data_IF_290741639337
#
_entry.id   IF_290741639337
#
_cell.length_a   1.000
_cell.length_b   1.000
_cell.length_c   1.000
_cell.angle_alpha   90.00
_cell.angle_beta   90.00
_cell.angle_gamma   90.00
#
_symmetry.space_group_name_H-M   'P 1'
#
loop_
_entity.id
_entity.type
_entity.pdbx_description
1 polymer ?
#
# COMPACT_ATOMS: atom_id res chain seq x y z
N UNK A 1 -39.23 -23.15 20.13
CA UNK A 1 -37.49 -23.36 19.80
C UNK A 1 -37.53 -22.78 18.31
N UNK A 2 -37.43 -21.96 18.49
CA UNK A 2 -36.93 -21.21 17.50
C UNK A 2 -35.40 -20.84 16.88
N UNK A 3 -34.65 -21.65 16.10
CA UNK A 3 -33.49 -21.32 15.13
C UNK A 3 -33.44 -19.90 14.99
N UNK A 4 -32.14 -19.21 15.51
CA UNK A 4 -31.67 -18.09 15.19
C UNK A 4 -30.76 -18.55 13.60
N UNK A 5 -31.09 -17.81 12.71
CA UNK A 5 -30.20 -17.82 11.47
C UNK A 5 -28.96 -17.04 11.77
N UNK A 6 -27.73 -17.92 11.70
CA UNK A 6 -26.24 -17.60 11.99
C UNK A 6 -26.03 -16.50 10.39
N UNK A 7 -24.95 -15.82 10.54
CA UNK A 7 -24.18 -14.93 10.17
C UNK A 7 -24.08 -15.03 8.74
N UNK A 8 -24.65 -14.73 7.62
CA UNK A 8 -23.93 -15.42 6.37
C UNK A 8 -22.92 -14.78 5.86
N UNK A 9 -21.87 -15.80 5.79
CA UNK A 9 -20.72 -15.42 4.80
C UNK A 9 -21.12 -15.95 3.02
N UNK A 10 -21.77 -14.01 3.09
CA UNK A 10 -21.61 -14.01 1.38
C UNK A 10 -21.00 -13.29 0.84
N UNK A 11 -20.02 -13.69 0.59
CA UNK A 11 -18.30 -13.08 -0.17
C UNK A 11 -18.85 -13.15 -1.69
N UNK A 12 -19.89 -13.17 -1.97
CA UNK A 12 -20.58 -12.99 -3.60
C UNK A 12 -20.81 -11.86 -3.70
N UNK A 13 -20.16 -10.26 -3.98
CA UNK A 13 -20.49 -9.51 -4.43
C UNK A 13 -19.41 -9.45 -5.55
N UNK A 14 -19.90 -9.67 -7.41
CA UNK A 14 -18.81 -9.45 -8.38
C UNK A 14 -17.87 -8.33 -8.77
N UNK A 15 -18.13 -7.41 -7.54
CA UNK A 15 -17.53 -6.37 -7.90
C UNK A 15 -16.51 -6.34 -7.43
N UNK A 16 -15.59 -7.47 -6.46
CA UNK A 16 -14.31 -7.80 -6.24
C UNK A 16 -13.87 -9.33 -6.60
N UNK A 17 -12.71 -9.41 -6.47
CA UNK A 17 -11.55 -10.50 -6.76
C UNK A 17 -11.04 -10.92 -5.86
N UNK A 18 -11.30 -12.31 -5.36
CA UNK A 18 -10.83 -13.22 -4.46
C UNK A 18 -8.54 -13.33 -4.61
N UNK A 19 -8.20 -12.83 -3.78
CA UNK A 19 -6.55 -13.13 -3.47
C UNK A 19 -6.08 -13.88 -2.32
N UNK A 20 -5.57 -14.88 -2.80
CA UNK A 20 -4.73 -15.19 -1.80
C UNK A 20 -3.52 -14.43 -1.45
N UNK A 21 -3.15 -14.53 -0.24
CA UNK A 21 -1.61 -13.59 0.51
C UNK A 21 -0.52 -14.20 -0.07
N UNK A 22 -0.75 -15.76 -0.26
CA UNK A 22 1.05 -15.67 -0.31
C UNK A 22 1.19 -16.04 -1.92
N UNK A 23 0.17 -15.19 -3.21
CA UNK A 23 0.69 -15.53 -4.70
C UNK A 23 1.75 -14.48 -5.01
N UNK A 24 3.15 -14.18 -5.32
CA UNK A 24 3.67 -13.11 -5.87
C UNK A 24 2.93 -12.65 -7.25
N UNK A 25 2.03 -11.72 -7.23
CA UNK A 25 1.15 -11.12 -8.04
C UNK A 25 2.48 -9.85 -8.22
N UNK A 26 1.69 -9.77 -9.61
CA UNK A 26 2.80 -8.58 -10.44
C UNK A 26 1.43 -7.25 -10.04
N UNK A 27 2.26 -5.86 -10.67
CA UNK A 27 1.69 -4.62 -10.92
C UNK A 27 0.60 -4.61 -12.32
N UNK A 28 1.11 -5.94 -13.03
CA UNK A 28 0.44 -6.35 -14.23
C UNK A 28 -1.25 -6.78 -13.80
N UNK A 29 -1.59 -7.73 -12.78
CA UNK A 29 -2.49 -8.58 -12.26
C UNK A 29 -2.75 -7.39 -11.88
N UNK A 30 -2.86 -6.41 -10.71
CA UNK A 30 -3.44 -5.16 -10.50
C UNK A 30 -3.69 -4.44 -11.66
N UNK A 31 -3.52 -4.03 -12.61
CA UNK A 31 -3.70 -3.87 -13.85
C UNK A 31 -4.85 -4.40 -14.62
N UNK A 32 -4.45 -5.77 -14.41
CA UNK A 32 -5.99 -6.65 -14.89
C UNK A 32 -7.30 -6.31 -14.31
N UNK A 33 -7.04 -6.35 -13.47
CA UNK A 33 -8.31 -6.23 -12.18
C UNK A 33 -8.79 -4.40 -12.59
N UNK A 34 -7.84 -3.82 -12.49
CA UNK A 34 -8.72 -2.54 -12.83
C UNK A 34 -9.18 -1.99 -14.42
N UNK A 35 -8.65 -2.38 -14.94
CA UNK A 35 -9.29 -2.75 -16.70
C UNK A 35 -10.72 -3.18 -16.70
N UNK A 36 -11.07 -4.60 -15.76
CA UNK A 36 -12.18 -4.85 -15.18
C UNK A 36 -13.43 -4.14 -14.41
N UNK A 37 -13.39 -2.80 -14.53
CA UNK A 37 -14.13 -2.10 -13.74
C UNK A 37 -14.53 -2.50 -12.24
N UNK A 38 -13.56 -3.20 -11.61
CA UNK A 38 -13.86 -4.13 -10.34
C UNK A 38 -13.36 -3.21 -9.47
N UNK A 39 -13.98 -2.83 -8.61
CA UNK A 39 -13.96 -2.14 -7.23
C UNK A 39 -12.48 -2.02 -6.72
N UNK A 40 -11.98 -3.42 -6.38
CA UNK A 40 -11.04 -3.61 -5.80
C UNK A 40 -10.72 -5.15 -5.70
N UNK A 41 -9.82 -5.29 -4.85
CA UNK A 41 -9.07 -6.89 -3.99
C UNK A 41 -9.50 -6.90 -2.65
N UNK A 42 -10.10 -8.59 -2.56
CA UNK A 42 -10.23 -8.75 -0.58
C UNK A 42 -9.46 -9.82 -0.86
N UNK A 43 -8.03 -9.83 0.11
CA UNK A 43 -7.15 -10.23 0.68
C UNK A 43 -7.84 -11.33 1.92
N UNK A 44 -7.88 -12.49 1.69
CA UNK A 44 -8.29 -13.45 2.76
C UNK A 44 -7.44 -13.81 4.23
N UNK A 45 -6.12 -13.94 3.42
CA UNK A 45 -5.54 -14.16 4.90
C UNK A 45 -5.00 -12.81 5.90
N UNK A 46 -5.16 -12.77 6.97
CA UNK A 46 -5.04 -12.14 7.99
C UNK A 46 -3.35 -11.57 7.57
N UNK A 47 -2.87 -10.17 7.72
CA UNK A 47 -1.76 -9.84 7.39
C UNK A 47 -1.32 -8.42 8.50
N UNK A 48 -0.23 -8.90 9.00
CA UNK A 48 0.59 -8.46 10.74
C UNK A 48 1.55 -7.17 9.80
N UNK A 49 1.24 -5.78 9.69
CA UNK A 49 2.32 -4.98 9.28
C UNK A 49 2.77 -3.95 10.49
N UNK A 50 4.17 -4.60 10.41
CA UNK A 50 5.30 -4.04 11.88
C UNK A 50 6.66 -4.42 11.11
N UNK A 51 7.71 -3.60 11.95
CA UNK A 51 8.65 -3.80 11.22
C UNK A 51 9.54 -5.22 11.50
N UNK A 52 9.53 -5.22 12.58
CA UNK A 52 9.74 -7.31 12.56
C UNK A 52 9.21 -8.06 11.79
N UNK A 53 8.09 -7.75 10.75
CA UNK A 53 7.21 -9.18 10.04
C UNK A 53 8.03 -9.30 8.99
N UNK A 54 7.30 -10.49 8.21
CA UNK A 54 8.39 -10.76 7.41
C UNK A 54 8.43 -10.34 6.00
N UNK A 55 9.16 -10.74 4.98
CA UNK A 55 8.71 -10.28 3.60
C UNK A 55 7.80 -10.08 2.86
N UNK A 56 6.57 -10.70 3.65
CA UNK A 56 5.41 -10.89 2.96
C UNK A 56 4.53 -9.78 3.37
N UNK A 57 4.89 -9.13 4.44
CA UNK A 57 4.21 -8.16 5.10
C UNK A 57 5.05 -6.76 3.68
N UNK A 58 6.08 -6.64 3.99
CA UNK A 58 6.71 -5.75 2.54
C UNK A 58 5.90 -5.58 1.58
N UNK A 59 6.08 -6.88 0.80
CA UNK A 59 5.13 -7.33 -0.61
C UNK A 59 3.39 -6.82 -0.26
N UNK A 60 3.02 -6.54 0.67
CA UNK A 60 1.60 -6.77 1.02
C UNK A 60 1.42 -4.90 1.27
N UNK A 61 2.41 -4.49 1.62
CA UNK A 61 2.47 -3.19 1.68
C UNK A 61 2.78 -2.06 0.21
N UNK A 62 3.74 -3.09 -0.49
CA UNK A 62 3.90 -2.46 -2.02
C UNK A 62 2.26 -2.54 -2.76
N UNK A 63 2.08 -3.74 -3.02
CA UNK A 63 0.58 -4.01 -2.65
C UNK A 63 -0.58 -3.10 -2.53
N UNK A 64 -0.74 -2.66 -1.57
CA UNK A 64 -1.72 -1.39 -1.15
C UNK A 64 -1.56 -0.28 -1.28
N UNK A 65 -0.14 -0.18 -1.73
CA UNK A 65 0.44 1.10 -2.24
C UNK A 65 0.26 1.46 -3.80
N UNK A 66 0.29 0.38 -4.69
CA UNK A 66 0.08 -0.24 -6.20
C UNK A 66 -1.61 -0.09 -6.52
N UNK A 67 -1.89 -0.40 -5.69
CA UNK A 67 -3.16 -0.82 -5.59
C UNK A 67 -4.37 0.40 -5.28
N UNK A 68 -3.98 1.57 -4.44
CA UNK A 68 -4.30 2.79 -4.75
C UNK A 68 -3.95 3.52 -5.59
N UNK A 69 -2.67 3.58 -6.16
CA UNK A 69 -2.22 4.42 -7.17
C UNK A 69 -3.14 3.59 -8.66
N UNK A 70 -3.85 2.54 -9.13
CA UNK A 70 -5.02 2.46 -9.95
C UNK A 70 -6.34 2.81 -8.76
N UNK A 71 -6.73 3.67 -8.16
CA UNK A 71 -8.19 4.19 -7.80
C UNK A 71 -8.35 2.19 -6.93
N UNK A 72 -7.87 1.32 -7.26
CA UNK A 72 -8.50 0.07 -6.30
C UNK A 72 -8.70 0.36 -4.57
N UNK A 73 -9.94 -0.46 -4.26
CA UNK A 73 -9.41 -0.65 -2.77
C UNK A 73 -8.84 -2.03 -2.55
N UNK A 74 -8.07 -2.21 -1.43
CA UNK A 74 -7.80 -3.37 -0.99
C UNK A 74 -8.32 -3.52 0.60
N UNK A 75 -9.75 -4.90 0.19
CA UNK A 75 -9.87 -5.15 1.81
C UNK A 75 -9.30 -6.56 2.30
N UNK A 76 -8.91 -5.78 3.24
CA UNK A 76 -7.65 -7.36 4.51
C UNK A 76 -7.95 -6.40 5.65
N UNK A 77 -7.19 -8.16 6.01
CA UNK A 77 -7.36 -8.41 7.41
C UNK A 77 -6.43 -8.66 8.33
N UNK A 78 -6.25 -8.12 9.49
CA UNK A 78 -5.10 -8.24 10.64
C UNK A 78 -5.04 -6.26 11.13
N UNK A 79 -3.93 -6.28 11.52
CA UNK A 79 -2.92 -5.40 12.13
C UNK A 79 -1.90 -4.50 12.10
N UNK A 80 -1.86 -3.20 12.54
CA UNK A 80 -0.37 -2.49 11.92
C UNK A 80 0.19 -2.16 13.83
N UNK A 81 1.50 -2.73 13.90
CA UNK A 81 1.91 -1.98 14.61
C UNK A 81 3.61 -1.31 14.68
N UNK A 82 4.42 -0.76 15.53
CA UNK A 82 5.56 -0.27 15.28
C UNK A 82 5.67 0.96 14.31
N UNK A 83 4.55 0.74 13.54
CA UNK A 83 4.87 1.90 12.25
C UNK A 83 3.76 3.01 12.52
N UNK A 84 4.05 4.13 12.67
CA UNK A 84 3.53 5.50 12.66
C UNK A 84 2.37 5.50 12.29
N UNK A 85 0.83 5.71 12.74
CA UNK A 85 -0.25 5.71 12.08
C UNK A 85 -0.19 6.48 10.47
N UNK A 86 0.26 7.69 10.86
CA UNK A 86 0.59 8.61 9.95
C UNK A 86 1.00 8.49 8.91
N UNK A 87 1.91 7.67 8.60
CA UNK A 87 3.03 7.05 7.08
C UNK A 87 2.18 6.27 6.63
N UNK A 88 1.26 5.61 6.81
CA UNK A 88 -0.16 4.51 6.34
C UNK A 88 -1.24 4.56 5.79
N UNK A 89 -1.74 5.83 6.50
CA UNK A 89 -3.21 5.72 6.85
C UNK A 89 -3.62 6.30 5.29
N UNK A 90 -2.63 6.83 3.87
CA UNK A 90 -3.14 6.75 2.80
C UNK A 90 -3.52 5.64 2.20
N UNK A 91 -3.24 4.99 2.61
CA UNK A 91 -3.67 3.10 1.87
C UNK A 91 -4.66 2.85 2.58
N UNK A 92 -5.45 1.34 1.93
CA UNK A 92 -6.67 0.64 2.60
C UNK A 92 -6.45 0.55 3.95
N UNK A 93 -7.11 0.61 5.10
CA UNK A 93 -7.00 0.01 6.05
C UNK A 93 -7.52 -1.69 6.51
N UNK A 94 -7.11 -1.99 6.96
CA UNK A 94 -7.91 -3.74 7.63
C UNK A 94 -9.40 -3.24 7.94
N UNK A 95 -9.90 -4.07 7.69
CA UNK A 95 -11.66 -4.14 7.98
C UNK A 95 -12.12 -4.59 9.45
N UNK A 96 -11.13 -5.28 10.17
CA UNK A 96 -11.28 -6.26 11.67
C UNK A 96 -10.49 -6.05 12.47
N UNK A 97 -10.22 -4.78 12.59
CA UNK A 97 -9.72 -4.11 13.58
C UNK A 97 -10.25 -4.40 14.84
N UNK A 98 -9.76 -4.91 16.13
CA UNK A 98 -10.23 -5.18 17.56
C UNK A 98 -11.05 -4.27 18.11
N UNK A 99 -12.45 -4.35 18.04
CA UNK A 99 -13.67 -3.79 18.30
C UNK A 99 -14.25 -2.89 17.32
N UNK A 100 -14.55 -3.03 15.95
CA UNK A 100 -14.98 -2.58 15.08
C UNK A 100 -14.61 -0.85 14.83
N UNK A 101 -13.74 -0.33 14.91
CA UNK A 101 -12.57 0.43 14.34
C UNK A 101 -12.24 0.12 13.20
N UNK A 102 -12.46 0.65 11.68
CA UNK A 102 -11.79 1.19 10.93
C UNK A 102 -10.49 1.12 11.18
N UNK A 103 -9.17 0.95 11.33
CA UNK A 103 -7.86 1.01 12.04
C UNK A 103 -7.78 2.41 11.45
N UNK A 104 -8.34 2.80 10.53
CA UNK A 104 -8.25 4.25 9.91
C UNK A 104 -9.37 4.49 8.97
N UNK A 105 -9.88 5.63 9.23
CA UNK A 105 -10.70 6.05 7.12
C UNK A 105 -9.91 6.20 6.54
N UNK A 106 -9.75 5.71 5.33
CA UNK A 106 -8.88 6.49 3.97
C UNK A 106 -9.10 7.33 3.72
N UNK A 107 -8.56 8.50 3.51
CA UNK A 107 -9.18 9.91 3.15
C UNK A 107 -9.43 9.98 1.92
N UNK A 108 -10.51 10.53 1.07
CA UNK A 108 -10.77 10.82 -0.33
C UNK A 108 -10.21 10.95 -0.90
N UNK A 109 -8.57 11.37 -0.59
CA UNK A 109 -7.61 11.69 -1.79
C UNK A 109 -6.09 11.02 -0.84
N UNK A 110 -5.47 10.54 -1.52
CA UNK A 110 -4.26 9.77 -1.30
C UNK A 110 -3.09 11.12 -0.35
N UNK A 111 -3.29 11.11 0.64
CA UNK A 111 -2.35 11.57 1.59
C UNK A 111 -0.64 11.84 0.96
N UNK A 112 -0.14 11.02 0.68
CA UNK A 112 1.27 10.71 -0.55
C UNK A 112 1.19 10.35 -1.61
N UNK A 113 1.32 10.78 -2.41
CA UNK A 113 1.26 10.63 -3.90
C UNK A 113 2.50 10.81 -4.50
N UNK A 114 3.14 10.20 -5.90
CA UNK A 114 3.99 10.28 -6.56
C UNK A 114 3.66 10.24 -8.14
N UNK A 115 4.15 11.30 -8.37
CA UNK A 115 3.57 11.50 -10.15
C UNK A 115 5.54 11.72 -10.94
N UNK A 116 5.16 11.13 -12.19
CA UNK A 116 6.55 10.94 -12.97
C UNK A 116 6.22 11.61 -14.05
N UNK A 117 7.15 12.98 -14.03
CA UNK A 117 7.59 13.59 -15.05
C UNK A 117 8.90 13.66 -16.20
N UNK A 118 8.75 14.35 -17.14
CA UNK A 118 10.51 13.65 -17.69
C UNK A 118 11.61 14.76 -17.39
N UNK A 119 12.13 13.63 -16.92
CA UNK A 119 13.43 13.95 -16.14
C UNK A 119 13.49 14.27 -14.03
N UNK A 120 12.16 13.94 -14.33
CA UNK A 120 11.93 14.24 -13.05
C UNK A 120 10.82 13.38 -12.00
N UNK A 121 10.83 13.35 -10.88
CA UNK A 121 9.57 12.72 -9.80
C UNK A 121 8.91 13.92 -9.22
N UNK A 122 7.55 14.34 -8.86
CA UNK A 122 6.80 15.44 -7.80
C UNK A 122 6.37 14.36 -7.07
N UNK A 123 6.44 14.91 -5.55
CA UNK A 123 5.81 13.94 -4.55
C UNK A 123 5.08 15.15 -4.02
N UNK A 124 3.62 14.84 -3.65
CA UNK A 124 3.12 15.68 -2.48
C UNK A 124 2.63 15.04 -1.85
N UNK A 125 3.13 15.14 -0.41
CA UNK A 125 2.43 14.68 0.92
C UNK A 125 1.55 16.11 1.61
N UNK A 126 0.40 15.59 1.95
CA UNK A 126 -0.44 16.46 2.97
C UNK A 126 -0.57 15.17 4.10
N UNK A 127 0.14 14.12 4.49
CA UNK A 127 -0.11 13.32 6.20
C UNK A 127 -0.01 14.61 7.22
N UNK A 128 0.94 15.55 7.16
CA UNK A 128 1.65 16.29 8.64
C UNK A 128 0.67 17.96 8.44
N UNK A 129 -0.15 18.30 7.94
CA UNK A 129 -0.89 19.75 8.07
C UNK A 129 -0.77 20.01 6.16
N UNK A 130 -0.55 21.62 6.01
CA UNK A 130 -0.16 22.12 4.55
C UNK A 130 0.63 20.85 3.43
N UNK A 131 0.36 21.27 2.43
CA UNK A 131 0.74 20.21 0.89
C UNK A 131 2.43 20.90 1.43
N UNK A 132 3.06 19.96 1.45
CA UNK A 132 4.43 19.86 0.71
C UNK A 132 4.45 19.05 -1.11
N UNK A 133 5.28 19.79 -1.20
CA UNK A 133 5.67 19.42 -2.38
C UNK A 133 7.05 19.38 -2.98
N UNK A 134 7.56 18.31 -3.05
CA UNK A 134 8.81 17.92 -3.49
C UNK A 134 9.67 17.57 -4.72
N UNK A 135 10.38 18.21 -5.15
CA UNK A 135 10.81 17.94 -6.69
C UNK A 135 12.48 17.19 -6.90
N UNK A 136 12.18 15.47 -7.33
CA UNK A 136 13.01 14.79 -7.53
C UNK A 136 13.80 14.43 -8.58
N UNK A 137 15.05 14.98 -9.00
CA UNK A 137 15.60 15.15 -10.18
C UNK A 137 15.65 13.51 -10.59
N UNK A 138 15.26 13.35 -12.22
CA UNK A 138 16.54 12.14 -12.43
C UNK A 138 17.82 11.25 -11.98
N UNK A 139 18.70 12.58 -11.53
CA UNK A 139 19.99 12.03 -11.40
C UNK A 139 20.61 12.11 -9.82
N UNK A 140 18.97 11.92 -9.08
CA UNK A 140 19.12 12.33 -7.42
C UNK A 140 18.61 10.68 -7.43
N UNK A 141 19.86 9.86 -5.86
CA UNK A 141 19.43 8.90 -5.66
C UNK A 141 18.25 8.01 -5.12
N UNK A 142 17.31 9.33 -4.78
CA UNK A 142 15.96 8.64 -4.43
C UNK A 142 14.79 8.32 -5.14
N UNK A 143 15.07 8.90 -7.01
CA UNK A 143 14.46 8.55 -8.18
C UNK A 143 14.59 7.61 -8.71
N UNK A 144 15.54 6.33 -8.39
CA UNK A 144 15.66 4.98 -8.69
C UNK A 144 14.76 4.33 -7.54
N UNK A 145 14.93 4.51 -6.23
CA UNK A 145 14.31 3.95 -4.97
C UNK A 145 12.44 4.49 -5.05
N UNK A 146 12.46 5.51 -5.37
CA UNK A 146 11.17 6.09 -5.49
C UNK A 146 10.04 5.41 -6.96
N UNK A 147 10.84 5.04 -7.85
CA UNK A 147 10.25 4.62 -9.18
C UNK A 147 11.20 3.55 -9.90
N UNK A 148 11.19 1.90 -8.70
CA UNK A 148 11.98 1.26 -9.60
C UNK A 148 11.26 0.74 -10.76
N UNK A 149 12.04 -0.36 -11.53
CA UNK A 149 11.49 -0.80 -12.62
C UNK A 149 10.27 -1.58 -12.21
N UNK A 150 9.57 -2.05 -12.97
CA UNK A 150 7.84 -2.51 -12.52
C UNK A 150 8.15 -4.09 -12.23
N UNK A 151 8.86 -4.30 -11.69
CA UNK A 151 9.11 -5.79 -11.32
C UNK A 151 8.04 -6.20 -10.09
N UNK A 152 6.72 -7.25 -10.32
CA UNK A 152 6.50 -7.68 -9.42
C UNK A 152 6.90 -7.92 -8.35
N UNK A 153 7.24 -7.49 -6.73
CA UNK A 153 7.13 -8.84 -5.53
C UNK A 153 8.93 -8.73 -5.83
N UNK A 154 9.59 -7.95 -6.50
CA UNK A 154 11.18 -7.49 -5.81
C UNK A 154 11.38 -5.92 -5.23
N UNK A 155 11.29 -6.04 -3.71
CA UNK A 155 11.58 -4.34 -3.37
C UNK A 155 13.22 -4.54 -3.62
N UNK A 156 13.50 -3.17 -4.11
CA UNK A 156 14.84 -3.07 -4.76
C UNK A 156 15.56 -2.86 -3.87
N UNK A 157 17.03 -3.28 -4.14
CA UNK A 157 17.79 -3.26 -3.13
C UNK A 157 18.29 -1.63 -3.19
N UNK A 158 18.07 -0.79 -2.19
CA UNK A 158 18.42 0.59 -1.91
C UNK A 158 19.60 0.66 -0.86
N UNK A 159 20.44 1.49 -1.80
CA UNK A 159 21.59 1.63 -1.08
C UNK A 159 21.30 2.06 0.67
N UNK A 160 22.02 1.51 1.48
CA UNK A 160 21.07 1.55 3.15
C UNK A 160 21.03 3.42 3.47
N UNK A 161 22.18 4.29 2.92
CA UNK A 161 22.11 5.59 3.59
C UNK A 161 20.77 6.25 2.64
N UNK A 162 20.61 6.14 1.33
CA UNK A 162 19.68 6.52 0.50
C UNK A 162 18.48 5.97 1.24
N UNK A 163 17.93 4.93 1.71
CA UNK A 163 17.54 4.05 2.39
C UNK A 163 16.72 5.17 3.99
N UNK A 164 17.55 5.14 4.32
CA UNK A 164 17.95 5.54 5.59
C UNK A 164 16.92 7.42 5.71
N UNK A 165 17.48 7.79 4.11
CA UNK A 165 16.91 8.75 4.52
C UNK A 165 15.31 8.88 3.86
N UNK A 166 15.12 8.46 2.71
CA UNK A 166 13.69 8.14 2.83
C UNK A 166 13.20 8.06 3.69
N UNK A 167 13.16 6.85 4.93
CA UNK A 167 12.51 6.49 6.05
C UNK A 167 12.47 7.61 7.32
N UNK A 168 13.59 8.66 7.29
CA UNK A 168 13.58 10.03 7.56
C UNK A 168 12.58 10.57 7.44
N UNK A 169 12.63 11.08 5.71
CA UNK A 169 11.90 11.96 5.29
C UNK A 169 9.71 11.03 5.17
N UNK A 170 9.81 10.23 5.77
CA UNK A 170 8.71 9.19 5.44
C UNK A 170 8.21 9.14 4.28
N UNK A 171 9.34 9.08 3.41
CA UNK A 171 8.53 8.28 2.11
C UNK A 171 9.14 7.19 1.98
N UNK A 172 9.31 6.38 3.05
CA UNK A 172 9.62 4.80 3.02
C UNK A 172 9.55 4.18 4.57
N UNK A 173 9.67 3.10 4.84
CA UNK A 173 9.59 2.50 6.09
C UNK A 173 10.17 1.15 5.50
N UNK A 174 10.75 0.42 6.55
CA UNK A 174 11.38 -0.97 6.95
C UNK A 174 10.12 -1.96 7.54
N UNK A 175 10.45 -3.02 6.48
CA UNK A 175 9.61 -4.30 7.31
C UNK A 175 10.29 -5.25 6.76
N UNK A 176 10.83 -6.40 7.45
CA UNK A 176 11.35 -7.58 7.33
C UNK A 176 12.91 -7.37 6.99
N UNK A 177 13.44 -6.40 7.44
CA UNK A 177 14.80 -5.71 6.64
C UNK A 177 14.55 -4.96 5.02
N UNK A 178 13.07 -4.64 4.16
CA UNK A 178 12.98 -4.18 3.55
C UNK A 178 12.65 -3.40 3.26
N UNK A 179 13.19 -2.33 2.54
CA UNK A 179 12.48 -0.69 2.25
C UNK A 179 10.92 -0.66 1.30
N UNK A 180 10.47 -0.31 1.73
CA UNK A 180 9.01 -0.36 0.84
C UNK A 180 8.81 1.28 1.11
N UNK A 181 8.65 1.99 -0.34
CA UNK A 181 8.28 3.48 -0.35
C UNK A 181 7.25 3.32 -0.39
N UNK A 182 6.54 4.48 0.62
CA UNK A 182 4.86 4.94 0.85
C UNK A 182 3.89 5.52 -0.53
N UNK A 183 4.81 6.66 -1.53
CA UNK A 183 4.35 7.52 -2.55
C UNK A 183 3.25 6.54 -3.19
N UNK A 184 1.96 7.18 -3.45
CA UNK A 184 1.22 5.90 -4.26
C UNK A 184 1.08 6.93 -5.59
N UNK A 185 1.72 5.74 -6.61
CA UNK A 185 2.28 5.74 -7.72
C UNK A 185 0.76 6.21 -8.96
N UNK A 186 1.00 7.35 -9.90
CA UNK A 186 -0.52 7.73 -10.13
C UNK A 186 0.42 7.35 -11.31
N UNK A 187 -0.38 6.64 -12.09
CA UNK A 187 -0.54 6.26 -13.44
C UNK A 187 -1.40 6.78 -14.50
#
# INVERSE_FOLDING_TARGET
>A
MSATPGPGTTSDDPMWTHWPSHLRRSVADLEAVARQRLRGVVVGEPVHLAPEADTGAAVFLALLRESAGLGLVVRWRGSVSGIPHALVRHLSAPYDGPAGHFAWRRPRTAGLRLRRGPGFLTIEDRRFGPVRRTLVPEHDERFAALCPPATAGLLPEVDPAAGARLCSEGLAVVIGGRLVTLPVRLR
#
